data_IF_791465249175
#
_entry.id   IF_791465249175
#
_cell.length_a   1.000
_cell.length_b   1.000
_cell.length_c   1.000
_cell.angle_alpha   90.00
_cell.angle_beta   90.00
_cell.angle_gamma   90.00
#
_symmetry.space_group_name_H-M   'P 1'
#
loop_
_entity.id
_entity.type
_entity.pdbx_description
1 polymer ?
#
# COMPACT_ATOMS: atom_id res chain seq x y z
N UNK A 1 17.98 15.28 -20.66
CA UNK A 1 18.44 13.49 -20.60
C UNK A 1 18.01 13.00 -19.53
N UNK A 2 16.78 12.54 -19.18
CA UNK A 2 16.75 12.24 -17.59
C UNK A 2 17.34 10.35 -17.75
N UNK A 3 18.85 10.95 -16.97
CA UNK A 3 19.25 9.99 -16.74
C UNK A 3 18.34 8.66 -15.90
N UNK A 4 18.42 7.54 -16.29
CA UNK A 4 17.78 6.46 -15.68
C UNK A 4 18.59 6.18 -14.31
N UNK A 5 18.28 6.47 -13.25
CA UNK A 5 18.72 6.93 -11.79
C UNK A 5 18.96 5.14 -11.29
N UNK A 6 17.04 5.02 -12.00
CA UNK A 6 17.09 3.42 -11.10
C UNK A 6 18.06 2.38 -11.93
N UNK A 7 18.69 2.48 -12.77
CA UNK A 7 19.85 1.29 -12.93
C UNK A 7 21.24 1.86 -12.28
N UNK A 8 21.49 3.00 -11.35
CA UNK A 8 22.47 3.49 -10.60
C UNK A 8 22.11 2.46 -9.24
N UNK A 9 20.94 2.15 -8.43
CA UNK A 9 20.76 1.65 -7.45
C UNK A 9 20.40 -0.51 -7.45
N UNK A 10 20.24 -0.43 -8.71
CA UNK A 10 19.82 -1.82 -8.80
C UNK A 10 21.05 -2.60 -8.38
N UNK A 11 20.95 -3.90 -7.72
CA UNK A 11 22.18 -5.08 -7.88
C UNK A 11 22.30 -5.40 -9.21
N UNK A 12 23.67 -5.46 -9.20
CA UNK A 12 24.16 -5.69 -10.74
C UNK A 12 23.63 -7.26 -10.90
N UNK A 13 23.37 -8.30 -10.56
CA UNK A 13 22.54 -9.18 -10.49
C UNK A 13 21.12 -9.31 -11.38
N UNK A 14 20.69 -8.20 -11.14
CA UNK A 14 19.08 -7.73 -11.62
C UNK A 14 18.79 -6.59 -12.58
N UNK A 15 20.10 -6.47 -13.05
CA UNK A 15 20.37 -5.79 -14.09
C UNK A 15 20.96 -6.95 -14.98
N UNK A 16 21.22 -7.80 -14.97
CA UNK A 16 21.73 -8.77 -15.39
C UNK A 16 20.51 -9.98 -16.36
N UNK A 17 19.37 -10.08 -14.88
CA UNK A 17 18.37 -11.17 -15.09
C UNK A 17 17.75 -10.52 -15.83
N UNK A 18 17.67 -8.91 -16.19
CA UNK A 18 16.68 -8.27 -17.08
C UNK A 18 15.25 -8.66 -15.82
N UNK A 19 14.87 -8.40 -14.66
CA UNK A 19 13.27 -8.57 -14.35
C UNK A 19 12.59 -7.63 -14.65
N UNK A 20 11.54 -8.12 -15.71
CA UNK A 20 10.42 -6.64 -16.56
C UNK A 20 9.58 -6.51 -15.13
N UNK A 21 9.72 -6.43 -14.10
CA UNK A 21 8.82 -6.23 -13.15
C UNK A 21 9.88 -5.50 -12.17
N UNK A 22 10.73 -4.97 -12.58
CA UNK A 22 11.93 -3.73 -11.96
C UNK A 22 11.13 -3.09 -11.53
N UNK A 23 11.04 -2.47 -12.53
CA UNK A 23 9.77 -0.64 -12.49
C UNK A 23 8.72 -0.66 -11.78
N UNK A 24 8.33 -2.01 -11.54
CA UNK A 24 6.62 -1.95 -11.00
C UNK A 24 7.42 -2.25 -9.72
N UNK A 25 8.09 -2.66 -9.20
CA UNK A 25 8.35 -2.48 -7.64
C UNK A 25 8.97 -1.34 -7.43
N UNK A 26 10.10 -0.46 -8.33
CA UNK A 26 10.52 0.58 -7.81
C UNK A 26 9.44 1.56 -7.70
N UNK A 27 8.34 1.52 -8.54
CA UNK A 27 7.26 2.63 -8.79
C UNK A 27 6.39 2.34 -7.18
N UNK A 28 6.62 0.95 -6.87
CA UNK A 28 5.51 0.82 -6.01
C UNK A 28 6.35 1.65 -4.37
N UNK A 29 7.67 0.98 -4.39
CA UNK A 29 8.98 1.75 -3.29
C UNK A 29 8.30 3.40 -3.45
N UNK A 30 8.49 3.89 -4.15
CA UNK A 30 8.49 5.24 -4.17
C UNK A 30 7.01 5.59 -3.42
N UNK A 31 6.17 4.99 -4.02
CA UNK A 31 4.99 4.78 -3.39
C UNK A 31 4.91 4.66 -2.06
N UNK A 32 5.36 3.62 -1.66
CA UNK A 32 5.60 3.71 -0.09
C UNK A 32 6.42 4.40 0.89
N UNK A 33 7.38 4.85 0.17
CA UNK A 33 8.13 6.00 1.28
C UNK A 33 7.92 7.50 0.58
N UNK A 34 7.05 7.53 0.57
CA UNK A 34 5.81 9.06 0.59
C UNK A 34 6.20 10.06 1.45
N UNK A 35 6.54 10.80 1.75
CA UNK A 35 6.61 11.82 2.86
C UNK A 35 5.13 11.76 3.76
N UNK A 36 4.00 11.93 3.28
CA UNK A 36 3.19 12.09 3.50
C UNK A 36 2.51 11.02 3.85
N UNK A 37 2.17 10.14 4.96
CA UNK A 37 1.85 9.05 5.40
C UNK A 37 0.47 8.96 4.43
N UNK A 38 -0.50 9.75 4.46
CA UNK A 38 -1.66 9.43 3.72
C UNK A 38 -1.96 9.47 2.43
N UNK A 39 -0.78 9.42 1.58
CA UNK A 39 0.03 9.09 0.40
C UNK A 39 0.28 8.13 0.12
N UNK A 40 0.83 7.01 1.37
CA UNK A 40 1.33 5.85 1.17
C UNK A 40 0.56 4.81 1.50
N UNK A 41 0.43 3.66 -0.04
CA UNK A 41 -0.40 2.78 0.17
C UNK A 41 -0.73 1.84 1.55
N UNK A 42 -1.63 1.49 1.74
CA UNK A 42 -1.80 0.47 2.81
C UNK A 42 -1.56 -0.76 2.72
N UNK A 43 -0.56 -1.52 3.38
CA UNK A 43 -0.10 -3.32 3.40
C UNK A 43 -1.04 -3.73 2.29
N UNK A 44 -2.36 -4.17 2.67
CA UNK A 44 -2.87 -4.94 1.60
C UNK A 44 -2.84 -4.43 0.43
N UNK A 45 -2.88 -3.06 -0.24
CA UNK A 45 -2.74 -3.11 -1.81
C UNK A 45 -1.26 -3.00 -1.98
N UNK A 46 -0.17 -3.18 -0.82
CA UNK A 46 1.00 -3.70 -1.50
C UNK A 46 1.30 -4.92 -1.53
N UNK A 47 0.64 -5.65 -1.36
CA UNK A 47 0.47 -7.13 -0.78
C UNK A 47 -0.29 -7.56 -1.93
N UNK A 48 -1.10 -7.10 -2.55
CA UNK A 48 -2.27 -7.15 -3.68
C UNK A 48 -1.57 -7.15 -5.21
N UNK A 49 -0.49 -5.82 -5.26
CA UNK A 49 0.24 -5.70 -5.94
C UNK A 49 0.99 -6.55 -5.91
N UNK A 50 2.38 -6.67 -5.06
CA UNK A 50 3.38 -7.54 -5.34
C UNK A 50 2.89 -8.71 -5.53
N UNK A 51 1.93 -9.80 -4.84
CA UNK A 51 1.12 -10.59 -5.50
C UNK A 51 0.91 -11.11 -7.16
N UNK A 52 0.50 -9.88 -7.89
CA UNK A 52 0.25 -10.02 -8.88
C UNK A 52 1.65 -10.16 -9.73
N UNK A 53 2.88 -9.73 -9.27
CA UNK A 53 4.25 -10.02 -9.81
C UNK A 53 4.87 -10.95 -9.45
N UNK A 54 4.71 -11.72 -8.45
CA UNK A 54 4.83 -13.21 -8.24
C UNK A 54 4.43 -14.23 -8.82
N UNK A 55 3.37 -13.89 -9.63
CA UNK A 55 2.33 -14.94 -10.92
C UNK A 55 1.56 -16.33 -9.57
N UNK A 56 1.54 -15.67 -8.55
CA UNK A 56 1.10 -16.51 -7.44
C UNK A 56 -0.79 -16.11 -7.83
N UNK A 57 -1.34 -16.51 -8.99
CA UNK A 57 -2.79 -16.95 -8.79
C UNK A 57 -3.35 -17.62 -7.77
N UNK A 58 -3.16 -17.74 -6.32
CA UNK A 58 -4.01 -18.48 -5.81
C UNK A 58 -5.25 -17.77 -5.81
N UNK A 59 -6.13 -18.23 -6.08
CA UNK A 59 -7.69 -17.91 -6.46
C UNK A 59 -7.89 -17.60 -5.03
N UNK A 60 -8.45 -16.29 -4.76
CA UNK A 60 -10.32 -15.77 -4.42
C UNK A 60 -10.27 -14.71 -4.17
N UNK A 61 -11.72 -14.01 -4.87
CA UNK A 61 -12.29 -12.59 -4.34
C UNK A 61 -11.75 -11.73 -5.08
N UNK A 62 -12.31 -11.64 -6.65
CA UNK A 62 -13.41 -10.56 -6.76
C UNK A 62 -12.74 -8.89 -6.06
N UNK A 63 -12.29 -7.74 -6.49
CA UNK A 63 -11.87 -6.57 -6.34
C UNK A 63 -11.64 -5.67 -7.36
N UNK A 64 -12.18 -5.09 -8.09
CA UNK A 64 -11.82 -4.14 -9.31
C UNK A 64 -10.91 -3.53 -9.61
N UNK A 65 -10.63 -4.18 -11.44
CA UNK A 65 -9.59 -3.00 -11.81
C UNK A 65 -9.75 -1.60 -11.58
N UNK A 66 -9.19 -1.59 -10.50
CA UNK A 66 -8.97 0.34 -9.94
C UNK A 66 -8.00 0.67 -11.61
N UNK A 67 -8.62 1.02 -11.81
CA UNK A 67 -7.82 2.32 -13.08
C UNK A 67 -6.29 3.15 -12.36
N UNK A 68 -5.38 2.28 -13.08
CA UNK A 68 -4.47 3.01 -12.54
C UNK A 68 -4.81 4.53 -13.62
N UNK A 69 -4.18 5.74 -12.87
CA UNK A 69 -4.43 7.12 -13.25
C UNK A 69 -5.81 7.41 -12.80
N UNK A 70 -6.05 8.31 -12.45
CA UNK A 70 -7.08 9.58 -11.87
C UNK A 70 -7.25 9.52 -10.47
N UNK A 71 -7.34 10.54 -9.75
CA UNK A 71 -7.83 11.66 -9.85
C UNK A 71 -7.14 12.81 -8.93
N UNK A 72 -7.28 14.00 -9.43
CA UNK A 72 -6.79 15.73 -8.70
C UNK A 72 -7.94 16.05 -8.67
N UNK A 73 -8.44 16.44 -7.46
CA UNK A 73 -9.47 17.48 -7.15
C UNK A 73 -10.61 17.81 -7.73
N UNK A 74 -11.79 17.14 -7.12
CA UNK A 74 -13.69 17.69 -7.13
C UNK A 74 -14.05 17.31 -5.71
N UNK A 75 -14.17 18.18 -5.19
CA UNK A 75 -15.51 18.41 -3.91
C UNK A 75 -16.74 18.18 -4.39
N UNK A 76 -17.58 16.85 -3.85
CA UNK A 76 -18.97 17.04 -3.70
C UNK A 76 -19.58 16.07 -2.90
N UNK A 77 -20.35 16.43 -1.79
CA UNK A 77 -20.69 15.56 -1.30
C UNK A 77 -22.21 14.47 -1.54
N UNK A 78 -21.81 12.93 -1.33
CA UNK A 78 -23.21 12.11 -0.79
C UNK A 78 -23.35 11.95 0.57
N UNK A 79 -24.64 12.22 0.73
CA UNK A 79 -25.39 11.66 2.02
C UNK A 79 -26.22 10.35 1.98
N UNK A 80 -25.53 9.25 2.66
CA UNK A 80 -26.21 8.20 2.43
C UNK A 80 -25.84 7.68 4.16
N UNK A 81 -26.70 8.35 4.70
CA UNK A 81 -27.55 7.42 6.30
C UNK A 81 -27.84 5.88 5.61
N UNK A 82 -27.05 5.15 6.74
CA UNK A 82 -27.92 3.86 7.25
C UNK A 82 -27.40 3.31 8.06
N UNK A 83 -28.09 3.51 9.37
CA UNK A 83 -28.04 2.90 10.76
C UNK A 83 -27.91 1.75 10.54
N UNK A 84 -26.47 1.47 12.03
CA UNK A 84 -26.89 0.29 12.93
C UNK A 84 -25.72 0.32 14.07
N UNK A 85 -26.30 0.84 15.03
CA UNK A 85 -26.20 0.55 16.16
C UNK A 85 -24.88 0.52 16.70
N UNK A 86 -24.25 1.52 17.90
CA UNK A 86 -23.86 1.75 18.43
C UNK A 86 -23.63 0.14 19.76
N UNK A 87 -22.79 -0.22 20.17
CA UNK A 87 -22.20 -0.31 21.49
C UNK A 87 -20.70 -0.46 21.14
N UNK A 88 -19.63 0.34 22.42
CA UNK A 88 -18.44 0.52 22.49
C UNK A 88 -18.57 -0.34 24.12
N UNK A 89 -17.76 -1.78 24.50
CA UNK A 89 -17.76 -2.55 25.43
C UNK A 89 -16.21 -1.51 25.77
N UNK A 90 -16.85 -0.98 26.73
CA UNK A 90 -15.59 -0.10 27.94
C UNK A 90 -15.77 -1.50 28.97
N UNK A 91 -14.85 -2.61 29.17
CA UNK A 91 -14.33 -3.30 29.94
C UNK A 91 -13.45 -4.25 29.59
N UNK A 92 -12.16 -4.11 29.40
CA UNK A 92 -11.02 -4.09 30.76
C UNK A 92 -10.06 -4.15 30.03
N UNK A 93 -9.61 -2.60 29.75
CA UNK A 93 -7.92 -2.02 29.16
C UNK A 93 -7.29 -1.64 29.92
N UNK A 94 -7.07 -1.93 31.10
CA UNK A 94 -6.40 -0.97 32.02
C UNK A 94 -4.78 -1.77 32.51
N UNK A 95 -4.85 -3.04 32.54
CA UNK A 95 -3.49 -3.74 33.34
C UNK A 95 -2.77 -4.42 32.59
N UNK A 96 -2.67 -4.77 31.36
CA UNK A 96 -2.22 -5.05 30.44
C UNK A 96 -1.11 -4.56 29.43
N UNK A 97 -1.36 -2.62 29.63
CA UNK A 97 -0.62 -2.02 28.33
C UNK A 97 0.41 -1.08 28.66
N UNK A 98 0.77 -1.25 30.36
CA UNK A 98 1.98 -0.88 30.95
C UNK A 98 3.22 -1.59 30.51
N UNK A 99 3.87 -2.74 29.83
CA UNK A 99 4.59 -3.51 30.27
C UNK A 99 5.58 -3.09 28.92
N UNK A 100 4.91 -2.33 27.65
CA UNK A 100 6.21 -2.14 26.62
C UNK A 100 6.28 -0.83 26.27
N UNK A 101 7.57 -0.23 26.78
CA UNK A 101 7.72 1.19 26.30
C UNK A 101 8.19 1.34 24.75
N UNK A 102 7.29 1.38 24.10
CA UNK A 102 7.68 1.64 22.20
C UNK A 102 9.14 2.65 22.45
N UNK A 103 10.14 2.41 22.44
CA UNK A 103 11.59 3.35 22.52
C UNK A 103 11.00 4.15 21.38
N UNK A 104 11.42 5.41 21.16
CA UNK A 104 11.67 6.50 20.01
C UNK A 104 12.93 6.93 19.99
#
# INVERSE_FOLDING_TARGET
MSEDKLSKILDPQVILERAEDVDLVAALAVQCLRLNGHARPTMKKVEMRLQRLSGEDSNTVQGSKIELYHDVSAQMSITKDSSSSKQCNIEEDALLSTSFPRCR
#
